data_IF_737546149780
#
_entry.id   IF_737546149780
#
_cell.length_a   1.000
_cell.length_b   1.000
_cell.length_c   1.000
_cell.angle_alpha   90.00
_cell.angle_beta   90.00
_cell.angle_gamma   90.00
#
_symmetry.space_group_name_H-M   'P 1'
#
loop_
_entity.id
_entity.type
_entity.pdbx_description
1 polymer ?
#
# COMPACT_ATOMS: atom_id res chain seq x y z
N UNK A 1 21.21 -0.91 25.47
CA UNK A 1 21.69 -1.87 24.29
C UNK A 1 20.68 -2.63 23.60
N UNK A 2 21.05 -2.76 21.76
CA UNK A 2 20.69 -3.15 21.01
C UNK A 2 20.72 -5.08 20.50
N UNK A 3 21.89 -5.10 20.95
CA UNK A 3 22.81 -6.00 20.70
C UNK A 3 21.78 -7.24 21.59
N UNK A 4 21.30 -8.71 21.11
CA UNK A 4 21.06 -9.74 21.66
C UNK A 4 21.73 -10.74 21.61
N UNK A 5 21.82 -11.82 21.87
CA UNK A 5 22.92 -13.24 22.35
C UNK A 5 21.69 -14.28 22.97
N UNK A 6 21.48 -15.32 22.56
CA UNK A 6 20.28 -16.27 23.17
C UNK A 6 20.86 -17.58 22.23
N UNK A 7 20.50 -18.62 23.28
CA UNK A 7 20.71 -20.12 22.83
C UNK A 7 19.56 -20.87 22.92
N UNK A 8 18.90 -21.24 22.04
CA UNK A 8 18.32 -22.15 21.50
C UNK A 8 17.70 -23.14 22.90
N UNK A 9 17.07 -23.31 24.00
CA UNK A 9 17.19 -24.41 25.36
C UNK A 9 16.46 -25.55 24.43
N UNK A 10 15.93 -25.73 22.87
CA UNK A 10 15.36 -27.24 22.93
C UNK A 10 15.99 -27.52 21.51
N UNK A 11 17.10 -26.46 20.76
CA UNK A 11 17.77 -27.05 19.71
C UNK A 11 19.21 -26.57 19.98
N UNK A 12 20.09 -26.23 20.62
CA UNK A 12 21.18 -25.50 21.20
C UNK A 12 21.84 -24.40 20.50
N UNK A 13 21.05 -24.24 19.36
CA UNK A 13 21.63 -23.12 18.21
C UNK A 13 21.70 -22.02 18.76
N UNK A 14 22.66 -21.18 18.82
CA UNK A 14 22.99 -20.09 18.85
C UNK A 14 22.92 -18.99 18.13
N UNK A 15 22.36 -18.22 18.50
CA UNK A 15 21.42 -16.88 17.89
C UNK A 15 22.09 -15.44 18.26
N UNK A 16 22.89 -14.82 17.34
CA UNK A 16 23.23 -13.04 17.56
C UNK A 16 22.42 -12.02 16.84
N UNK A 17 22.64 -11.18 17.37
CA UNK A 17 21.71 -10.44 16.08
C UNK A 17 21.32 -8.78 16.51
N UNK A 18 21.39 -7.83 15.80
CA UNK A 18 21.34 -6.28 16.20
C UNK A 18 19.42 -6.23 16.44
N UNK A 19 19.03 -6.33 17.22
CA UNK A 19 17.52 -5.66 17.10
C UNK A 19 17.33 -4.52 17.86
N UNK A 20 16.97 -3.45 17.22
CA UNK A 20 16.28 -2.39 17.34
C UNK A 20 14.78 -2.17 18.05
N UNK A 21 14.43 -1.11 19.10
CA UNK A 21 13.38 -0.97 19.34
C UNK A 21 13.34 0.60 18.84
N UNK A 22 12.59 0.87 17.79
CA UNK A 22 12.08 1.77 16.85
C UNK A 22 10.77 2.69 17.61
N UNK A 23 10.53 3.59 17.58
CA UNK A 23 9.43 4.40 17.80
C UNK A 23 8.70 4.13 16.39
N UNK A 24 7.34 4.82 16.68
CA UNK A 24 6.65 5.10 15.07
C UNK A 24 7.34 6.62 14.56
N UNK A 25 7.38 6.44 13.22
CA UNK A 25 7.79 7.10 12.16
C UNK A 25 6.91 8.70 12.51
N UNK A 26 7.96 9.66 12.69
CA UNK A 26 7.37 10.97 12.91
C UNK A 26 8.16 11.70 11.88
N UNK A 27 7.33 12.58 11.52
CA UNK A 27 7.81 13.74 10.26
C UNK A 27 8.68 14.64 10.57
N UNK A 28 9.48 14.64 9.38
CA UNK A 28 10.54 15.72 9.80
C UNK A 28 10.37 17.19 9.28
N UNK A 29 9.83 17.42 8.21
CA UNK A 29 9.21 18.60 7.83
C UNK A 29 7.14 18.59 6.99
N UNK A 30 6.97 19.79 7.59
CA UNK A 30 5.54 19.95 6.98
C UNK A 30 5.56 20.02 5.13
N UNK A 31 4.66 19.28 4.71
CA UNK A 31 4.47 18.90 3.16
C UNK A 31 5.50 18.01 2.45
N UNK A 32 6.28 17.31 3.68
CA UNK A 32 7.58 16.16 3.08
C UNK A 32 7.10 15.01 3.84
N UNK A 33 7.26 13.94 2.73
CA UNK A 33 7.35 12.57 3.19
C UNK A 33 8.67 11.78 4.01
N UNK A 34 9.61 12.60 4.16
CA UNK A 34 10.57 12.52 5.23
C UNK A 34 10.60 12.19 6.78
N UNK A 35 10.93 10.58 6.88
CA UNK A 35 10.03 10.61 8.35
C UNK A 35 11.86 10.28 9.11
N UNK A 36 11.58 9.85 10.11
CA UNK A 36 12.81 9.64 11.08
C UNK A 36 11.97 8.83 12.22
N UNK A 37 12.77 7.53 12.90
CA UNK A 37 12.09 7.08 13.76
C UNK A 37 13.77 6.87 14.74
N UNK A 38 13.62 6.66 16.19
CA UNK A 38 14.30 7.12 16.84
C UNK A 38 14.37 5.32 18.04
N UNK A 39 15.73 4.50 18.08
CA UNK A 39 15.54 3.62 19.05
C UNK A 39 15.87 3.98 19.92
N UNK A 40 14.71 4.03 21.13
CA UNK A 40 14.77 4.14 22.66
C UNK A 40 15.88 3.30 23.18
N UNK A 41 16.30 2.59 22.86
CA UNK A 41 17.77 1.47 23.98
C UNK A 41 18.83 2.34 23.40
N UNK A 42 19.40 2.64 22.32
CA UNK A 42 20.22 2.91 21.98
C UNK A 42 20.40 4.26 21.08
N UNK A 43 19.71 5.05 20.58
CA UNK A 43 19.55 6.43 20.38
C UNK A 43 19.64 6.58 18.99
N UNK A 44 19.83 5.16 18.75
CA UNK A 44 20.09 5.03 17.07
C UNK A 44 18.71 5.55 15.88
N UNK A 45 19.22 6.55 14.97
CA UNK A 45 18.11 7.03 14.04
C UNK A 45 18.10 6.60 12.90
N UNK A 46 16.98 6.08 12.48
CA UNK A 46 17.02 5.41 11.02
C UNK A 46 15.71 6.58 10.66
N UNK A 47 16.10 6.56 9.00
CA UNK A 47 15.23 7.59 8.48
C UNK A 47 15.22 6.96 7.22
N UNK A 48 13.79 7.54 6.32
CA UNK A 48 12.92 6.91 5.21
C UNK A 48 12.20 7.47 4.73
N UNK A 49 12.02 7.58 3.51
CA UNK A 49 10.79 8.41 3.11
C UNK A 49 9.50 7.29 3.33
N UNK A 50 8.32 7.92 4.06
CA UNK A 50 6.79 7.63 4.43
C UNK A 50 5.61 8.02 3.92
N UNK A 51 5.20 7.60 2.85
CA UNK A 51 3.65 8.13 2.17
C UNK A 51 2.56 7.84 2.81
N UNK A 52 1.58 8.81 2.88
CA UNK A 52 0.68 8.50 3.63
C UNK A 52 -0.41 9.06 1.80
N UNK A 53 -0.59 8.00 1.26
CA UNK A 53 -1.42 7.89 -0.01
C UNK A 53 -3.10 7.63 0.37
N UNK A 54 -3.76 8.02 -0.13
CA UNK A 54 -5.22 8.20 0.23
C UNK A 54 -5.74 7.84 -1.52
N UNK A 55 -6.90 7.35 -1.25
CA UNK A 55 -8.08 7.67 -2.88
C UNK A 55 -8.58 8.44 -2.71
N UNK A 56 -8.40 9.46 -3.60
CA UNK A 56 -8.80 10.34 -3.89
C UNK A 56 -10.04 10.57 -5.54
N UNK A 57 -10.17 9.37 -5.68
CA UNK A 57 -10.88 8.93 -7.17
C UNK A 57 -10.79 8.10 -7.79
N UNK A 58 -10.98 7.59 -8.97
CA UNK A 58 -11.22 7.03 -9.73
C UNK A 58 -10.96 7.43 -11.64
N UNK A 59 -9.94 7.07 -12.32
CA UNK A 59 -9.43 7.69 -13.33
C UNK A 59 -11.19 7.07 -14.15
N UNK A 60 -11.49 7.92 -15.67
CA UNK A 60 -12.65 7.62 -15.85
C UNK A 60 -12.45 6.70 -17.36
N UNK A 61 -10.88 7.13 -17.69
CA UNK A 61 -10.81 5.86 -18.79
C UNK A 61 -10.17 4.78 -18.56
N UNK A 62 -9.53 4.25 -17.75
CA UNK A 62 -9.38 3.06 -17.18
C UNK A 62 -10.09 2.40 -16.16
N UNK A 63 -10.83 2.93 -15.05
CA UNK A 63 -11.52 2.52 -14.49
C UNK A 63 -10.26 2.70 -13.09
N UNK A 64 -8.76 3.29 -13.28
CA UNK A 64 -8.12 3.06 -11.82
C UNK A 64 -7.86 3.65 -11.14
N UNK A 65 -8.12 3.39 -9.57
CA UNK A 65 -7.69 4.06 -8.68
C UNK A 65 -7.13 5.27 -8.73
N UNK A 66 -7.56 6.54 -8.12
CA UNK A 66 -6.49 7.69 -8.04
C UNK A 66 -6.01 7.59 -6.68
N UNK A 67 -4.81 7.72 -6.28
CA UNK A 67 -4.47 7.35 -4.86
C UNK A 67 -3.23 9.03 -4.75
N UNK A 68 -3.43 9.71 -4.11
CA UNK A 68 -2.64 10.97 -3.92
C UNK A 68 -1.84 10.86 -2.50
N UNK A 69 -1.16 11.23 -2.21
CA UNK A 69 -0.01 11.42 -1.05
C UNK A 69 -0.74 13.05 -0.45
N UNK A 70 -1.10 13.16 1.13
CA UNK A 70 -1.10 14.09 1.87
C UNK A 70 -1.03 14.63 1.80
N UNK A 71 0.84 14.54 2.27
CA UNK A 71 1.91 15.35 2.54
C UNK A 71 2.75 16.22 1.29
N UNK A 72 2.91 15.45 0.53
CA UNK A 72 3.30 16.13 -0.97
C UNK A 72 2.89 15.88 -2.63
N UNK A 73 1.63 15.61 -2.25
CA UNK A 73 1.24 15.65 -3.36
C UNK A 73 0.99 14.72 -4.87
N UNK A 74 2.23 13.91 -4.50
CA UNK A 74 2.81 12.63 -5.33
C UNK A 74 1.61 11.53 -5.33
N UNK A 75 1.03 11.43 -6.84
CA UNK A 75 -0.29 10.48 -7.11
C UNK A 75 1.00 9.57 -7.91
N UNK A 76 0.22 8.46 -7.88
CA UNK A 76 0.11 7.48 -8.74
C UNK A 76 -1.44 6.65 -8.79
N UNK A 77 -1.45 5.62 -9.95
CA UNK A 77 -2.81 4.90 -10.11
C UNK A 77 -2.52 3.60 -9.67
N UNK A 78 -3.34 3.18 -8.97
CA UNK A 78 -3.43 1.29 -8.40
C UNK A 78 -4.34 0.68 -9.87
N UNK A 79 -4.31 -0.38 -8.55
CA UNK A 79 -5.72 -1.48 -9.44
C UNK A 79 -6.66 -0.50 -10.20
N UNK A 80 -7.33 -1.84 -10.82
CA UNK A 80 -8.82 -1.25 -11.80
C UNK A 80 -10.04 -1.58 -10.68
N UNK A 81 -10.97 -0.85 -10.92
CA UNK A 81 -12.65 -1.24 -9.88
C UNK A 81 -13.37 -0.58 -10.82
N UNK A 82 -14.06 -1.68 -12.05
CA UNK A 82 -14.89 -1.51 -12.22
C UNK A 82 -16.40 -1.54 -12.13
N UNK A 83 -16.81 -0.94 -12.64
CA UNK A 83 -18.79 -0.80 -12.20
C UNK A 83 -19.34 -1.38 -13.12
N UNK A 84 -19.93 -2.58 -13.13
CA UNK A 84 -19.86 -3.28 -14.18
C UNK A 84 -21.84 -2.91 -14.42
N UNK A 85 -22.22 -3.31 -15.63
CA UNK A 85 -23.57 -3.07 -16.05
C UNK A 85 -24.72 -4.19 -15.39
N UNK A 86 -25.49 -3.34 -14.66
CA UNK A 86 -26.31 -4.12 -13.60
C UNK A 86 -27.74 -4.12 -14.61
N UNK A 87 -28.95 -5.20 -14.96
CA UNK A 87 -30.06 -5.12 -15.07
C UNK A 87 -30.73 -5.87 -14.31
N UNK A 88 -31.81 -5.31 -13.81
CA UNK A 88 -32.95 -6.42 -12.87
C UNK A 88 -32.37 -7.28 -11.73
N UNK A 89 -31.18 -6.58 -11.21
CA UNK A 89 -30.29 -7.48 -10.03
C UNK A 89 -29.30 -7.93 -10.67
N UNK A 90 -29.17 -8.37 -12.06
CA UNK A 90 -28.46 -9.25 -12.55
C UNK A 90 -27.09 -8.13 -13.41
N UNK A 91 -25.95 -8.90 -13.32
CA UNK A 91 -24.87 -8.39 -14.46
C UNK A 91 -25.01 -8.58 -15.71
N UNK A 92 -25.30 -7.51 -16.51
CA UNK A 92 -24.65 -7.61 -17.70
C UNK A 92 -23.89 -8.07 -18.51
N UNK A 93 -24.36 -9.42 -18.80
CA UNK A 93 -23.51 -10.50 -20.06
C UNK A 93 -23.85 -9.58 -21.36
N UNK A 94 -22.50 -9.33 -22.21
CA UNK A 94 -22.67 -9.66 -23.31
C UNK A 94 -21.71 -10.35 -23.90
N UNK A 95 -22.33 -11.16 -25.25
CA UNK A 95 -21.48 -12.07 -25.94
C UNK A 95 -20.33 -11.64 -26.88
N UNK A 96 -19.49 -11.81 -26.72
CA UNK A 96 -17.85 -11.91 -27.43
C UNK A 96 -17.46 -12.89 -28.08
N UNK A 97 -16.64 -12.49 -29.40
CA UNK A 97 -15.85 -13.85 -29.51
C UNK A 97 -14.47 -14.65 -28.41
N UNK A 98 -14.61 -14.25 -27.62
CA UNK A 98 -14.25 -15.44 -26.26
C UNK A 98 -15.35 -15.71 -25.01
N UNK A 99 -16.61 -15.65 -25.56
CA UNK A 99 -17.68 -16.26 -24.91
C UNK A 99 -18.38 -14.73 -24.15
N UNK A 100 -19.12 -15.19 -22.80
CA UNK A 100 -20.02 -13.97 -22.22
C UNK A 100 -19.12 -13.56 -21.27
N UNK A 101 -19.07 -12.08 -21.16
CA UNK A 101 -18.07 -11.01 -20.50
C UNK A 101 -19.54 -10.06 -20.03
N UNK A 102 -18.74 -9.69 -18.81
CA UNK A 102 -19.55 -8.48 -18.71
C UNK A 102 -19.01 -7.22 -18.80
N UNK A 103 -19.43 -5.77 -19.60
CA UNK A 103 -19.51 -4.68 -19.29
C UNK A 103 -19.34 -3.42 -18.58
N UNK A 104 -17.98 -2.71 -18.45
CA UNK A 104 -17.93 -1.94 -17.67
C UNK A 104 -18.62 -0.65 -18.18
N UNK A 105 -19.82 0.12 -17.57
CA UNK A 105 -20.33 1.08 -17.45
C UNK A 105 -19.56 2.26 -18.02
N UNK A 106 -18.34 2.63 -17.27
CA UNK A 106 -17.59 3.63 -17.38
C UNK A 106 -16.37 3.50 -18.23
N UNK A 107 -15.53 2.50 -18.57
CA UNK A 107 -14.62 2.23 -19.56
C UNK A 107 -14.73 1.63 -20.39
N UNK A 108 -16.21 0.67 -20.53
CA UNK A 108 -16.45 -0.10 -21.57
C UNK A 108 -15.52 -1.70 -21.58
N UNK A 109 -14.52 -1.79 -20.70
CA UNK A 109 -13.68 -3.00 -20.76
C UNK A 109 -14.69 -4.09 -20.67
N UNK A 110 -14.30 -4.96 -20.95
CA UNK A 110 -14.94 -6.75 -20.60
C UNK A 110 -14.14 -7.56 -19.92
N UNK A 111 -14.62 -7.94 -19.11
CA UNK A 111 -14.16 -8.96 -17.80
C UNK A 111 -14.58 -10.21 -17.56
#
# INVERSE_FOLDING_TARGET
MCYVEKTCPRCNKYVTGIHHNYSEWEYTYYGRCDARRQCSHCKHDEFKVVHSHERIGKDSSNCRIIYRCRRCDDEYLGSAEHDWITLFDNELTVNTSEGRKRKCRNCGTFG
#
